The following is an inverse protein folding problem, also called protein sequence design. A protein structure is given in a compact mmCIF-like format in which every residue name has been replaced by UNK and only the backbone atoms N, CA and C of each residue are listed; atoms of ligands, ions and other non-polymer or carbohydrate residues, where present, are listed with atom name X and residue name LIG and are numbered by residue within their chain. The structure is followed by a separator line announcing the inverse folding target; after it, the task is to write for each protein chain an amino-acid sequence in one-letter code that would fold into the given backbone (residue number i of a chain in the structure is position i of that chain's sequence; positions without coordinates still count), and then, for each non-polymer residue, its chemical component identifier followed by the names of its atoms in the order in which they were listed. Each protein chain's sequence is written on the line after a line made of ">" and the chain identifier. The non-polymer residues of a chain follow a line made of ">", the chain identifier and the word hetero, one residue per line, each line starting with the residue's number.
data_IF_301693369485
#
_entry.id   IF_301693369485
#
_cell.length_a   1.000
_cell.length_b   1.000
_cell.length_c   1.000
_cell.angle_alpha   90.00
_cell.angle_beta   90.00
_cell.angle_gamma   90.00
#
_symmetry.space_group_name_H-M   'P 1'
#
loop_
_entity.id
_entity.type
_entity.pdbx_description
1 polymer ?
#
# COMPACT_ATOMS: atom_id res chain seq x y z
N UNK A 1 -19.85 -6.24 8.19
CA UNK A 1 -18.77 -6.48 6.89
C UNK A 1 -18.09 -5.46 7.03
N UNK A 2 -16.81 -6.28 6.85
CA UNK A 2 -15.53 -4.90 6.51
C UNK A 2 -15.40 -4.49 4.81
N UNK A 3 -15.12 -3.24 4.95
CA UNK A 3 -15.12 -1.68 3.73
C UNK A 3 -14.21 -2.28 3.27
N UNK A 4 -14.58 -2.15 1.72
CA UNK A 4 -13.10 -2.10 0.80
C UNK A 4 -12.49 -1.46 1.24
N UNK A 5 -10.87 -1.40 0.52
CA UNK A 5 -9.78 -0.76 0.92
C UNK A 5 -10.02 0.73 0.15
N UNK A 6 -10.47 0.04 -1.17
CA UNK A 6 -11.17 1.97 -1.63
C UNK A 6 -12.31 2.91 -0.82
N UNK A 7 -13.30 2.13 -0.48
CA UNK A 7 -14.21 2.89 0.53
C UNK A 7 -13.89 2.94 2.19
N UNK A 8 -12.54 2.31 2.53
CA UNK A 8 -12.26 2.83 3.71
C UNK A 8 -12.00 4.57 3.80
N UNK A 9 -11.89 4.94 3.57
CA UNK A 9 -11.35 6.53 3.33
C UNK A 9 -12.09 7.25 2.26
N UNK A 10 -12.15 8.68 2.40
CA UNK A 10 -12.67 9.37 1.48
C UNK A 10 -11.78 9.80 0.29
N UNK A 11 -10.22 10.30 0.18
CA UNK A 11 -9.66 10.35 -0.44
C UNK A 11 -8.64 8.79 -1.50
N UNK A 12 -9.60 8.95 -2.85
CA UNK A 12 -8.82 7.77 -3.59
C UNK A 12 -7.63 7.33 -3.98
N UNK A 13 -7.21 6.57 -3.86
CA UNK A 13 -5.69 6.43 -4.05
C UNK A 13 -5.80 4.72 -5.02
N UNK A 14 -4.00 5.37 -6.20
CA UNK A 14 -3.75 4.57 -6.53
C UNK A 14 -2.10 3.91 -6.26
N UNK A 15 -1.81 2.42 -6.92
CA UNK A 15 -0.48 1.77 -6.33
C UNK A 15 -0.13 0.69 -6.96
N UNK A 16 0.55 0.09 -6.43
CA UNK A 16 0.97 -1.32 -7.05
C UNK A 16 0.46 -2.40 -5.64
N UNK A 17 -0.23 -4.08 -5.23
CA UNK A 17 0.05 -4.10 -4.11
C UNK A 17 0.13 -5.49 -4.74
N UNK A 18 1.03 -6.49 -3.59
CA UNK A 18 1.02 -7.80 -3.52
C UNK A 18 -0.09 -8.33 -2.84
N UNK A 19 -0.99 -9.43 -3.23
CA UNK A 19 -2.12 -9.91 -2.37
C UNK A 19 -1.39 -11.28 -1.74
N UNK A 20 -0.34 -12.01 -1.85
CA UNK A 20 -0.18 -12.82 -1.74
C UNK A 20 1.60 -12.90 -1.51
N UNK A 21 2.26 -14.22 -0.75
CA UNK A 21 3.62 -14.39 -0.60
C UNK A 21 4.31 -14.35 -1.54
N UNK A 22 3.86 -14.93 -2.63
CA UNK A 22 4.26 -14.73 -4.20
C UNK A 22 5.35 -13.42 -4.55
N UNK A 23 4.73 -12.13 -3.91
CA UNK A 23 5.40 -10.78 -4.22
C UNK A 23 5.38 -10.19 -5.35
N UNK A 24 4.04 -10.66 -6.45
CA UNK A 24 3.65 -10.17 -7.79
C UNK A 24 2.87 -9.17 -7.26
N UNK A 25 3.29 -7.98 -7.53
CA UNK A 25 3.11 -6.96 -7.43
C UNK A 25 1.64 -6.33 -8.63
N UNK A 26 0.15 -5.81 -8.44
CA UNK A 26 -0.50 -5.46 -9.57
C UNK A 26 -1.09 -4.49 -9.09
N UNK A 27 -1.86 -3.89 -9.93
CA UNK A 27 -2.52 -2.86 -9.90
C UNK A 27 -3.73 -2.36 -8.80
N UNK A 28 -3.85 -1.49 -7.92
CA UNK A 28 -4.47 -1.56 -6.70
C UNK A 28 -5.15 -0.26 -6.60
N UNK A 29 -6.72 -0.33 -6.30
CA UNK A 29 -7.61 1.20 -5.88
C UNK A 29 -7.84 0.94 -4.23
N UNK A 30 -6.68 2.12 -3.68
CA UNK A 30 -7.18 1.94 -2.17
C UNK A 30 -7.59 3.22 -1.95
N UNK A 31 -7.92 3.91 -0.60
CA UNK A 31 -8.22 4.98 -0.37
C UNK A 31 -7.41 5.36 1.06
N UNK A 32 -7.19 6.57 0.83
CA UNK A 32 -6.58 7.50 2.27
C UNK A 32 -7.27 8.30 3.06
N UNK A 33 -6.67 8.68 3.90
CA UNK A 33 -7.50 9.80 5.05
C UNK A 33 -7.45 11.31 4.44
N UNK A 34 -8.61 11.83 4.98
CA UNK A 34 -8.24 13.41 4.75
C UNK A 34 -7.14 14.19 5.44
N UNK A 35 -6.94 15.15 5.04
CA UNK A 35 -5.28 15.84 5.41
C UNK A 35 -5.72 16.42 6.79
N UNK A 36 -5.71 16.20 8.08
CA UNK A 36 -5.64 16.70 9.04
C UNK A 36 -4.65 17.96 9.48
N UNK A 37 -4.93 18.45 10.27
CA UNK A 37 -3.94 19.87 10.65
C UNK A 37 -2.74 19.51 10.99
N UNK A 38 -2.04 18.51 10.87
CA UNK A 38 -1.29 18.02 11.43
C UNK A 38 -0.55 17.05 10.19
N UNK A 39 -1.21 17.00 9.18
CA UNK A 39 -0.78 16.21 8.16
C UNK A 39 -0.52 16.62 6.98
N UNK A 40 0.39 16.34 5.83
CA UNK A 40 1.37 16.96 4.63
C UNK A 40 0.75 15.83 3.79
N UNK A 41 0.15 16.03 2.73
CA UNK A 41 -0.03 15.25 1.27
C UNK A 41 0.38 15.79 0.44
N UNK A 42 1.21 14.73 -0.48
CA UNK A 42 1.83 15.27 -1.55
C UNK A 42 1.86 14.42 -2.15
N UNK A 43 2.28 14.62 -3.67
CA UNK A 43 1.73 13.57 -5.22
C UNK A 43 3.32 13.23 -4.94
N UNK A 44 3.48 11.90 -4.74
CA UNK A 44 4.56 11.42 -4.79
C UNK A 44 5.25 11.24 -6.71
N UNK A 45 6.30 11.80 -6.57
CA UNK A 45 7.17 11.29 -8.17
C UNK A 45 8.33 10.12 -8.49
N UNK A 46 8.62 10.12 -7.60
CA UNK A 46 9.86 9.47 -7.38
C UNK A 46 9.65 8.36 -5.76
N UNK A 47 9.57 7.03 -6.15
CA UNK A 47 9.70 5.87 -4.89
C UNK A 47 11.26 5.24 -5.18
N UNK A 48 11.99 4.70 -4.39
CA UNK A 48 13.08 4.45 -4.53
C UNK A 48 12.52 2.59 -3.98
N UNK A 49 13.66 1.54 -4.75
CA UNK A 49 13.27 0.36 -4.37
C UNK A 49 14.14 -0.36 -3.70
N UNK A 50 13.91 -0.55 -2.55
CA UNK A 50 14.88 -1.13 -1.26
C UNK A 50 14.88 -3.05 -1.40
N UNK A 51 15.62 -3.91 -1.04
CA UNK A 51 15.73 -5.26 -0.54
C UNK A 51 14.94 -5.15 0.30
N UNK A 52 14.33 -4.36 1.21
CA UNK A 52 13.67 -4.83 2.30
C UNK A 52 12.16 -5.04 1.55
N UNK A 53 12.13 -4.06 0.74
CA UNK A 53 10.30 -4.10 0.25
C UNK A 53 10.35 -5.59 -0.70
N UNK A 54 11.05 -6.22 -1.08
CA UNK A 54 11.49 -8.10 -1.19
C UNK A 54 11.04 -8.93 -0.48
N UNK A 55 11.84 -8.29 0.84
CA UNK A 55 11.53 -9.09 2.16
C UNK A 55 9.62 -9.14 2.37
N UNK A 56 9.76 -7.69 2.49
CA UNK A 56 7.94 -7.71 2.72
C UNK A 56 7.23 -8.14 2.24
N UNK A 57 7.49 -7.96 0.78
CA UNK A 57 6.44 -8.55 -0.25
C UNK A 57 6.15 -9.92 -0.30
N UNK A 58 7.55 -10.92 0.02
CA UNK A 58 7.92 -12.22 0.11
C UNK A 58 6.87 -13.34 1.26
N UNK A 59 6.98 -11.90 2.38
CA UNK A 59 6.76 -12.55 3.92
C UNK A 59 7.36 -13.27 4.42
N UNK A 60 9.05 -13.23 4.28
CA UNK A 60 10.35 -13.83 4.35
C UNK A 60 10.08 -13.70 6.00
N UNK A 61 9.76 -12.78 6.52
CA UNK A 61 9.51 -12.34 8.49
C UNK A 61 8.44 -12.99 8.51
N UNK A 62 7.27 -13.16 7.85
CA UNK A 62 5.97 -13.75 8.13
C UNK A 62 5.30 -13.01 8.97
N UNK A 63 5.51 -11.59 9.20
CA UNK A 63 4.75 -10.36 9.60
C UNK A 63 3.93 -9.88 7.96
N UNK A 64 3.66 -10.18 7.08
CA UNK A 64 3.57 -9.14 6.02
C UNK A 64 1.60 -9.27 5.94
N UNK A 65 1.09 -7.98 6.26
CA UNK A 65 -0.75 -8.11 5.82
C UNK A 65 -0.88 -7.82 4.67
N UNK A 66 -0.95 -8.88 3.73
CA UNK A 66 -1.90 -8.52 2.57
C UNK A 66 -3.40 -8.10 2.84
N UNK A 67 -3.55 -6.53 1.86
CA UNK A 67 -2.37 -6.36 0.74
C UNK A 67 -2.25 -5.33 0.92
N UNK A 68 -0.17 -5.91 0.62
CA UNK A 68 0.89 -4.44 0.57
C UNK A 68 1.32 -3.69 -0.44
N UNK A 69 1.14 -2.29 -0.48
CA UNK A 69 2.13 -1.24 -0.88
C UNK A 69 3.33 -1.02 -0.34
N UNK A 70 4.19 -1.80 -0.81
CA UNK A 70 5.86 -1.30 -0.78
C UNK A 70 5.87 -0.37 -1.16
N UNK A 71 7.29 0.50 -1.08
CA UNK A 71 7.73 1.54 -1.22
C UNK A 71 7.81 2.82 0.03
#
# INVERSE_FOLDING_TARGET
>A
MAKSPEEEHPRKAFGWAARDSSGILSPFHFSRRETGEKDVTFKVLYCGICYTDLHVVKNDWGTANYPVVPG
#
